data_IF_937139514805
#
_entry.id   IF_937139514805
#
_cell.length_a   1.000
_cell.length_b   1.000
_cell.length_c   1.000
_cell.angle_alpha   90.00
_cell.angle_beta   90.00
_cell.angle_gamma   90.00
#
_symmetry.space_group_name_H-M   'P 1'
#
loop_
_entity.id
_entity.type
_entity.pdbx_description
1 polymer ?
#
# COMPACT_ATOMS: atom_id res chain seq x y z
N UNK A 1 32.59 -6.27 -0.68
CA UNK A 1 32.14 -5.08 -1.63
C UNK A 1 32.50 -3.38 -0.99
N UNK A 2 32.51 -2.82 -2.39
CA UNK A 2 33.85 -1.86 -1.84
C UNK A 2 33.15 -0.26 -1.09
N UNK A 3 32.99 0.00 -0.11
CA UNK A 3 32.69 1.18 0.76
C UNK A 3 32.65 2.30 -0.20
N UNK A 4 33.73 2.89 -0.63
CA UNK A 4 33.96 3.55 -1.06
C UNK A 4 32.51 3.85 -2.45
N UNK A 5 32.32 2.71 -3.19
CA UNK A 5 31.40 3.12 -4.38
C UNK A 5 30.17 3.14 -3.96
N UNK A 6 29.68 2.23 -2.88
CA UNK A 6 28.39 2.80 -1.61
C UNK A 6 27.95 4.48 -1.45
N UNK A 7 29.33 4.93 -1.41
CA UNK A 7 29.02 6.34 -0.48
C UNK A 7 29.13 7.07 -1.44
N UNK A 8 29.50 6.99 -2.41
CA UNK A 8 29.55 8.17 -3.72
C UNK A 8 27.96 7.39 -4.59
N UNK A 9 27.44 6.24 -5.19
CA UNK A 9 26.38 5.93 -5.36
C UNK A 9 25.08 6.33 -4.72
N UNK A 10 25.52 6.61 -3.17
CA UNK A 10 24.51 6.88 -2.43
C UNK A 10 24.14 8.70 -2.28
N UNK A 11 25.22 9.27 -2.47
CA UNK A 11 25.32 10.32 -2.58
C UNK A 11 24.58 11.30 -3.87
N UNK A 12 24.89 10.28 -4.96
CA UNK A 12 24.34 10.70 -6.65
C UNK A 12 22.71 10.24 -6.69
N UNK A 13 22.11 9.40 -5.75
CA UNK A 13 20.83 8.98 -5.82
C UNK A 13 20.59 10.29 -4.50
N UNK A 14 20.63 10.91 -3.50
CA UNK A 14 20.08 11.37 -2.96
C UNK A 14 20.49 13.00 -3.82
N UNK A 15 21.03 13.39 -4.23
CA UNK A 15 20.93 14.38 -5.06
C UNK A 15 20.15 14.53 -6.18
N UNK A 16 19.75 13.32 -6.42
CA UNK A 16 18.49 12.95 -7.56
C UNK A 16 17.28 13.05 -6.83
N UNK A 17 17.07 12.65 -6.00
CA UNK A 17 15.96 12.92 -5.37
C UNK A 17 15.55 14.32 -4.34
N UNK A 18 16.42 14.87 -4.43
CA UNK A 18 16.66 16.48 -3.73
C UNK A 18 16.10 17.10 -5.05
N UNK A 19 16.80 16.31 -6.62
CA UNK A 19 16.15 17.44 -7.96
C UNK A 19 15.08 17.24 -8.21
N UNK A 20 14.20 15.64 -7.60
CA UNK A 20 12.67 15.41 -8.26
C UNK A 20 12.06 16.54 -7.29
N UNK A 21 12.31 16.69 -5.80
CA UNK A 21 11.75 16.84 -5.42
C UNK A 21 11.53 18.16 -5.57
N UNK A 22 12.50 19.36 -5.34
CA UNK A 22 12.23 20.60 -6.23
C UNK A 22 12.09 20.92 -7.42
N UNK A 23 11.77 20.05 -8.41
CA UNK A 23 11.11 20.57 -9.63
C UNK A 23 9.41 19.43 -9.47
N UNK A 24 9.21 18.77 -8.59
CA UNK A 24 7.90 18.56 -8.29
C UNK A 24 6.95 19.49 -7.31
N UNK A 25 7.43 20.31 -6.93
CA UNK A 25 7.14 21.08 -5.72
C UNK A 25 6.85 20.37 -4.31
N UNK A 26 6.94 19.12 -4.28
CA UNK A 26 6.36 18.10 -3.84
C UNK A 26 7.36 18.21 -2.11
N UNK A 27 6.26 18.73 -0.78
CA UNK A 27 7.37 18.57 0.48
C UNK A 27 7.21 17.77 1.23
N UNK A 28 7.44 16.08 0.53
CA UNK A 28 7.34 14.83 1.64
C UNK A 28 8.75 15.04 1.85
N UNK A 29 8.54 14.38 2.89
CA UNK A 29 10.10 14.14 3.47
C UNK A 29 10.68 12.43 3.61
N UNK A 30 10.43 12.34 1.93
CA UNK A 30 11.08 11.26 0.84
C UNK A 30 12.33 11.37 2.01
N UNK A 31 13.52 10.34 1.86
CA UNK A 31 14.40 9.84 2.33
C UNK A 31 15.01 8.56 1.15
N UNK A 32 16.19 8.26 0.39
CA UNK A 32 16.92 7.34 -0.21
C UNK A 32 17.48 6.37 0.46
N UNK A 33 17.38 5.09 0.33
CA UNK A 33 18.54 4.46 1.17
C UNK A 33 18.87 3.43 -0.08
N UNK A 34 20.22 3.34 -0.44
CA UNK A 34 20.84 2.20 -0.96
C UNK A 34 21.25 0.89 -0.46
N UNK A 35 20.55 -0.34 -0.62
CA UNK A 35 20.66 -1.69 -0.17
C UNK A 35 20.78 -2.43 -1.53
N UNK A 36 21.87 -2.52 -2.15
CA UNK A 36 22.13 -3.46 -3.25
C UNK A 36 22.01 -5.01 -2.65
N UNK A 37 21.38 -5.82 -3.60
CA UNK A 37 20.81 -7.26 -3.11
C UNK A 37 21.01 -8.35 -4.75
N UNK A 38 21.43 -8.60 -4.77
CA UNK A 38 21.73 -9.54 -5.78
C UNK A 38 20.70 -10.91 -5.72
N UNK A 39 20.21 -11.15 -4.90
CA UNK A 39 19.00 -11.90 -4.86
C UNK A 39 17.22 -11.33 -4.14
N UNK A 40 17.12 -9.74 -4.92
CA UNK A 40 15.98 -9.27 -4.51
C UNK A 40 14.90 -9.32 -6.05
N UNK A 41 13.67 -10.07 -5.53
CA UNK A 41 12.62 -9.71 -6.35
C UNK A 41 12.26 -8.87 -7.18
N UNK A 42 12.70 -7.68 -6.30
CA UNK A 42 12.61 -6.16 -6.97
C UNK A 42 13.66 -5.26 -7.00
N UNK A 43 13.45 -4.28 -7.42
CA UNK A 43 14.42 -3.58 -7.90
C UNK A 43 14.34 -2.21 -6.53
N UNK A 44 13.80 -1.92 -6.31
CA UNK A 44 12.99 -0.75 -5.63
C UNK A 44 11.76 -0.71 -4.57
N UNK A 45 11.77 -0.11 -3.19
CA UNK A 45 9.75 -0.39 -3.23
C UNK A 45 10.12 1.03 -1.91
N UNK A 46 8.52 1.61 -1.68
CA UNK A 46 8.16 2.87 -0.72
C UNK A 46 8.23 2.30 0.17
N UNK A 47 8.30 2.68 1.89
CA UNK A 47 8.19 1.93 3.02
C UNK A 47 8.01 3.47 3.75
N UNK A 48 6.68 3.37 4.14
CA UNK A 48 6.74 5.11 5.09
C UNK A 48 7.40 6.07 3.66
N UNK A 49 8.14 7.19 4.50
CA UNK A 49 9.24 7.82 3.83
C UNK A 49 10.57 7.75 3.30
N UNK A 50 10.67 6.17 3.43
CA UNK A 50 12.01 5.65 2.42
C UNK A 50 11.79 4.88 1.37
N UNK A 51 12.45 5.32 0.27
CA UNK A 51 12.44 4.93 -1.06
C UNK A 51 13.96 3.70 -0.89
N UNK A 52 13.86 2.48 -0.93
CA UNK A 52 14.38 1.15 -0.60
C UNK A 52 14.96 1.46 -2.31
N UNK A 53 16.18 1.41 -2.38
CA UNK A 53 16.70 0.92 -3.87
C UNK A 53 17.36 -0.24 -3.67
N UNK A 54 17.57 -1.13 -4.54
CA UNK A 54 18.00 -2.86 -4.27
C UNK A 54 18.84 -2.83 -5.56
N UNK A 55 19.35 -2.17 -6.76
CA UNK A 55 19.72 -1.98 -7.94
C UNK A 55 21.14 -2.66 -7.27
N UNK A 56 21.92 -2.95 -7.85
CA UNK A 56 23.34 -3.39 -7.89
C UNK A 56 24.40 -2.37 -8.45
N UNK A 57 23.95 -1.27 -10.13
CA UNK A 57 24.60 -0.25 -10.21
C UNK A 57 23.63 0.85 -10.30
N UNK A 58 24.84 1.97 -10.23
CA UNK A 58 24.28 3.36 -9.86
C UNK A 58 22.97 4.04 -10.97
N UNK A 59 23.28 3.83 -12.13
CA UNK A 59 22.07 3.81 -13.28
C UNK A 59 20.94 3.14 -12.72
N UNK A 60 21.26 2.05 -12.70
CA UNK A 60 20.02 1.28 -12.55
C UNK A 60 18.97 1.70 -10.99
N UNK A 61 19.86 1.89 -10.60
CA UNK A 61 19.40 2.48 -9.05
C UNK A 61 18.46 3.82 -8.98
N UNK A 62 19.16 4.93 -10.07
CA UNK A 62 18.79 5.97 -10.33
C UNK A 62 17.47 5.84 -11.43
N UNK A 63 17.56 5.29 -12.09
CA UNK A 63 16.08 4.62 -12.84
C UNK A 63 14.81 3.95 -11.99
N UNK A 64 15.31 3.13 -10.79
CA UNK A 64 13.96 2.79 -10.08
C UNK A 64 13.99 4.02 -8.91
N UNK A 65 14.69 4.43 -8.40
CA UNK A 65 14.56 5.80 -7.73
C UNK A 65 13.71 6.65 -8.30
N UNK A 66 13.64 7.12 -9.36
CA UNK A 66 12.33 7.99 -10.59
C UNK A 66 11.42 7.16 -10.53
N UNK A 67 11.42 6.24 -10.88
CA UNK A 67 10.03 5.40 -10.86
C UNK A 67 9.59 4.64 -9.64
N UNK A 68 10.03 4.82 -8.41
CA UNK A 68 9.60 4.91 -7.31
C UNK A 68 8.96 5.74 -6.59
N UNK A 69 9.87 6.91 -7.42
CA UNK A 69 9.24 8.60 -6.29
C UNK A 69 7.71 9.12 -7.60
N UNK A 70 7.97 8.70 -8.61
CA UNK A 70 6.71 9.20 -9.49
C UNK A 70 5.39 8.11 -8.74
N UNK A 71 5.75 6.77 -8.92
CA UNK A 71 5.13 5.77 -8.31
C UNK A 71 4.07 6.19 -6.75
N UNK A 72 5.05 6.65 -5.42
CA UNK A 72 4.54 7.12 -4.43
C UNK A 72 3.74 8.31 -4.47
N UNK A 73 4.04 9.37 -5.45
CA UNK A 73 3.25 10.34 -5.78
C UNK A 73 1.78 10.04 -6.11
N UNK A 74 1.81 9.48 -7.24
CA UNK A 74 0.42 8.74 -8.01
C UNK A 74 0.06 7.99 -6.77
N UNK A 75 0.32 7.28 -6.43
CA UNK A 75 -0.20 6.26 -5.28
C UNK A 75 -1.20 6.99 -4.18
N UNK A 76 -0.03 8.16 -3.73
CA UNK A 76 -0.63 9.28 -2.39
C UNK A 76 -1.86 9.42 -2.53
N UNK A 77 -1.99 10.17 -4.14
CA UNK A 77 -3.24 11.06 -4.30
C UNK A 77 -4.24 9.85 -4.86
N UNK A 78 -3.94 8.69 -5.39
CA UNK A 78 -4.93 8.07 -5.11
C UNK A 78 -6.08 7.20 -3.78
N UNK A 79 -4.51 6.81 -2.83
CA UNK A 79 -5.12 6.39 -1.29
C UNK A 79 -6.05 6.58 -0.44
N UNK A 80 -5.79 8.22 -1.02
CA UNK A 80 -7.57 8.95 0.45
C UNK A 80 -8.98 8.25 -0.41
N UNK A 81 -8.94 7.91 -1.63
CA UNK A 81 -9.92 7.47 -2.33
C UNK A 81 -10.15 6.18 -1.84
N UNK A 82 -9.20 5.22 -1.96
CA UNK A 82 -9.51 3.71 -1.48
C UNK A 82 -9.79 3.52 -0.07
N UNK A 83 -9.37 4.12 0.66
CA UNK A 83 -9.39 4.33 2.53
C UNK A 83 -11.39 4.55 2.31
N UNK A 84 -11.79 5.86 1.78
CA UNK A 84 -13.24 5.70 1.72
C UNK A 84 -13.69 4.87 1.25
N UNK A 85 -13.56 4.17 0.07
CA UNK A 85 -14.22 3.07 -0.72
C UNK A 85 -14.06 2.09 0.39
N UNK A 86 -13.25 1.85 1.12
CA UNK A 86 -13.23 0.39 1.60
C UNK A 86 -14.07 0.68 3.14
N UNK A 87 -14.14 2.10 3.74
CA UNK A 87 -15.00 2.34 4.87
C UNK A 87 -16.78 2.45 4.33
N UNK A 88 -17.01 2.45 3.33
CA UNK A 88 -18.47 2.44 2.29
C UNK A 88 -18.34 0.85 2.37
N UNK A 89 -17.63 0.60 1.96
CA UNK A 89 -17.54 -1.37 1.81
C UNK A 89 -17.77 -1.88 3.54
N UNK A 90 -17.44 -1.91 3.93
CA UNK A 90 -17.19 -2.36 5.61
C UNK A 90 -18.61 -1.71 6.33
N UNK A 91 -19.26 -0.68 6.02
CA UNK A 91 -20.34 -0.11 6.54
C UNK A 91 -21.73 -0.98 5.83
N UNK A 92 -21.69 -1.10 4.49
CA UNK A 92 -22.60 -1.21 3.60
C UNK A 92 -22.51 -3.21 4.21
N UNK A 93 -21.11 -3.99 4.00
CA UNK A 93 -21.29 -5.33 4.66
C UNK A 93 -21.92 -5.20 5.93
N UNK A 94 -21.89 -4.38 6.88
CA UNK A 94 -22.27 -4.79 8.49
C UNK A 94 -23.15 -4.68 8.55
N UNK A 95 -23.49 -4.09 7.61
CA UNK A 95 -25.39 -3.83 7.55
C UNK A 95 -26.41 -4.80 6.54
N UNK A 96 -25.25 -5.35 5.58
CA UNK A 96 -25.91 -6.71 4.84
C UNK A 96 -25.86 -7.79 5.75
N UNK A 97 -25.33 -7.88 6.27
CA UNK A 97 -25.01 -8.83 7.41
C UNK A 97 -25.75 -9.10 8.75
N UNK A 98 -26.39 -8.08 9.44
CA UNK A 98 -27.04 -7.75 10.48
C UNK A 98 -28.98 -7.80 10.06
N UNK A 99 -29.21 -7.60 8.36
CA UNK A 99 -30.28 -7.75 8.06
C UNK A 99 -30.74 -9.22 7.54
N UNK A 100 -29.52 -10.16 7.11
CA UNK A 100 -29.69 -11.42 6.83
C UNK A 100 -29.72 -12.25 8.39
N UNK A 101 -29.40 -11.78 9.43
CA UNK A 101 -29.35 -12.61 10.75
C UNK A 101 -30.22 -12.52 10.68
N UNK A 102 -31.02 -10.98 10.74
CA UNK A 102 -32.46 -11.15 11.54
C UNK A 102 -33.56 -11.66 10.78
N UNK A 103 -33.18 -12.11 9.38
CA UNK A 103 -34.28 -12.61 8.89
C UNK A 103 -33.55 -13.84 8.88
N UNK A 104 -32.85 -14.89 9.06
CA UNK A 104 -32.84 -15.71 9.80
C UNK A 104 -33.39 -16.54 10.90
N UNK A 105 -33.03 -14.95 11.51
CA UNK A 105 -33.79 -15.64 13.05
C UNK A 105 -35.26 -15.91 12.77
N UNK A 106 -35.94 -14.90 12.58
CA UNK A 106 -37.48 -14.83 11.81
C UNK A 106 -37.47 -16.01 11.00
N UNK A 107 -37.06 -16.88 10.26
CA UNK A 107 -37.52 -17.56 9.72
C UNK A 107 -37.06 -18.39 10.96
N UNK A 108 -36.15 -18.78 11.46
CA UNK A 108 -36.00 -19.88 12.99
C UNK A 108 -37.13 -19.80 13.70
N UNK A 109 -37.54 -18.93 13.98
CA UNK A 109 -38.80 -18.69 15.01
C UNK A 109 -40.27 -19.41 14.52
N UNK A 110 -40.03 -19.08 13.10
CA UNK A 110 -41.17 -19.91 12.24
C UNK A 110 -41.67 -20.79 12.04
N UNK A 111 -40.03 -21.92 11.93
CA UNK A 111 -40.15 -23.31 12.02
C UNK A 111 -39.88 -23.81 13.16
N UNK A 112 -39.84 -23.47 14.22
CA UNK A 112 -40.43 -23.98 15.46
C UNK A 112 -41.24 -23.77 15.80
N UNK A 113 -42.18 -22.88 15.44
CA UNK A 113 -43.44 -22.76 16.18
C UNK A 113 -44.56 -23.86 15.49
N UNK A 114 -44.16 -24.32 14.08
CA UNK A 114 -44.60 -25.16 13.79
C UNK A 114 -44.79 -26.58 14.44
N UNK A 115 -43.36 -27.00 14.68
CA UNK A 115 -43.55 -28.39 15.44
C UNK A 115 -43.79 -28.54 17.13
N UNK A 116 -44.75 -27.57 17.05
CA UNK A 116 -45.22 -27.20 18.12
C UNK A 116 -46.93 -27.45 18.44
N UNK A 117 -47.39 -27.57 16.99
CA UNK A 117 -48.83 -28.36 16.87
C UNK A 117 -48.55 -29.54 16.83
N UNK A 118 -49.88 -30.60 17.80
CA UNK A 118 -50.25 -31.36 17.69
C UNK A 118 -51.11 -31.88 16.47
N UNK A 119 -50.61 -33.00 15.85
CA UNK A 119 -51.52 -33.48 14.62
C UNK A 119 -52.64 -33.50 14.83
N UNK A 120 -53.59 -33.21 14.25
CA UNK A 120 -55.19 -33.23 14.26
C UNK A 120 -55.23 -34.44 13.73
#
# INVERSE_FOLDING_TARGET
MNPRLERNGTSVLQKELERLKARSGIKADFRVVWLPKADSKKDGEVVGDNIFIYSLEVDEALQTLRHEFVDAIVSSAVEPYLKIVNVFLSAISEDAYKKKEGVVETLLKLLADDDSRPSS
#
